data_IF_618414887449
#
_entry.id   IF_618414887449
#
_cell.length_a   1.000
_cell.length_b   1.000
_cell.length_c   1.000
_cell.angle_alpha   90.00
_cell.angle_beta   90.00
_cell.angle_gamma   90.00
#
_symmetry.space_group_name_H-M   'P 1'
#
loop_
_entity.id
_entity.type
_entity.pdbx_description
1 polymer ?
#
# COMPACT_ATOMS: atom_id res chain seq x y z
N UNK A 1 -13.64 26.19 16.41
CA UNK A 1 -12.03 25.70 16.09
C UNK A 1 -12.38 24.55 16.22
N UNK A 2 -12.55 23.66 16.86
CA UNK A 2 -11.72 22.04 16.98
C UNK A 2 -12.46 21.76 15.87
N UNK A 3 -13.98 21.78 15.37
CA UNK A 3 -14.88 21.13 13.90
C UNK A 3 -13.81 21.63 13.16
N UNK A 4 -13.67 22.79 12.86
CA UNK A 4 -13.08 23.53 11.76
C UNK A 4 -11.70 22.44 11.50
N UNK A 5 -10.94 22.30 12.16
CA UNK A 5 -9.52 21.47 12.15
C UNK A 5 -9.76 19.89 11.64
N UNK A 6 -10.79 19.59 12.12
CA UNK A 6 -11.50 17.93 11.98
C UNK A 6 -11.43 17.99 10.49
N UNK A 7 -12.49 19.10 10.29
CA UNK A 7 -13.49 19.11 8.80
C UNK A 7 -12.03 19.10 7.81
N UNK A 8 -11.19 20.19 8.07
CA UNK A 8 -9.30 20.50 7.15
C UNK A 8 -9.12 18.78 7.17
N UNK A 9 -8.44 18.39 8.04
CA UNK A 9 -8.22 17.15 8.23
C UNK A 9 -8.64 15.82 7.76
N UNK A 10 -9.97 15.71 7.60
CA UNK A 10 -10.52 14.35 6.96
C UNK A 10 -10.63 15.32 5.55
N UNK A 11 -10.81 16.25 5.20
CA UNK A 11 -11.02 16.59 3.81
C UNK A 11 -9.46 15.93 3.09
N UNK A 12 -8.52 16.44 3.97
CA UNK A 12 -7.17 16.25 3.27
C UNK A 12 -6.82 14.56 3.57
N UNK A 13 -7.41 13.67 4.35
CA UNK A 13 -7.43 12.28 4.57
C UNK A 13 -8.48 11.74 3.12
N UNK A 14 -9.31 12.14 2.57
CA UNK A 14 -9.99 11.56 1.84
C UNK A 14 -9.59 12.24 0.46
N UNK A 15 -8.58 13.18 0.16
CA UNK A 15 -7.96 13.54 -0.53
C UNK A 15 -6.66 12.58 -0.94
N UNK A 16 -6.19 12.20 -0.57
CA UNK A 16 -4.93 11.32 -0.02
C UNK A 16 -5.60 9.86 -0.24
N UNK A 17 -6.46 9.26 -0.12
CA UNK A 17 -7.11 8.44 0.17
C UNK A 17 -7.29 8.32 -1.27
N UNK A 18 -7.94 9.44 -2.23
CA UNK A 18 -8.37 9.15 -3.17
C UNK A 18 -7.18 9.08 -4.40
N UNK A 19 -5.79 9.35 -3.76
CA UNK A 19 -4.74 8.96 -4.74
C UNK A 19 -4.08 7.96 -4.54
N UNK A 20 -4.55 7.04 -3.86
CA UNK A 20 -3.87 5.61 -3.66
C UNK A 20 -4.15 4.56 -5.14
N UNK A 21 -5.51 4.91 -5.92
CA UNK A 21 -5.98 3.92 -6.48
C UNK A 21 -4.49 4.33 -7.50
N UNK A 22 -3.94 5.32 -8.20
CA UNK A 22 -2.98 6.36 -8.98
C UNK A 22 -1.82 5.48 -9.09
N UNK A 23 -1.45 5.37 -6.86
CA UNK A 23 -0.10 4.83 -6.78
C UNK A 23 -0.15 3.57 -7.16
N UNK A 24 -1.17 2.87 -7.00
CA UNK A 24 -1.21 1.25 -7.62
C UNK A 24 -1.27 1.31 -9.02
N UNK A 25 -1.87 2.17 -9.83
CA UNK A 25 -1.73 1.82 -11.29
C UNK A 25 -0.19 2.17 -11.31
N UNK A 26 0.82 3.06 -10.80
CA UNK A 26 2.01 3.10 -11.11
C UNK A 26 2.98 1.86 -10.75
N UNK A 27 2.50 1.07 -9.73
CA UNK A 27 3.52 0.12 -8.99
C UNK A 27 2.81 -1.19 -10.31
N UNK A 28 1.55 -1.59 -10.38
CA UNK A 28 1.46 -2.33 -11.84
C UNK A 28 2.30 -2.22 -13.05
N UNK A 29 2.21 -0.75 -13.40
CA UNK A 29 2.85 -0.56 -14.50
C UNK A 29 4.66 -0.89 -14.33
N UNK A 30 4.93 -0.42 -13.33
CA UNK A 30 6.72 -0.75 -12.91
C UNK A 30 7.02 -1.72 -13.05
N UNK A 31 6.14 -2.63 -12.15
CA UNK A 31 6.37 -4.38 -12.40
C UNK A 31 6.01 -5.36 -13.63
N UNK A 32 5.08 -4.79 -14.13
CA UNK A 32 5.03 -5.08 -15.59
C UNK A 32 6.24 -4.45 -16.58
N UNK A 33 6.98 -3.42 -16.79
CA UNK A 33 7.48 -2.90 -17.01
C UNK A 33 9.44 -3.41 -17.00
N UNK A 34 9.72 -3.72 -15.52
CA UNK A 34 11.21 -3.56 -15.01
C UNK A 34 11.90 -5.06 -15.97
N UNK A 35 11.45 -5.93 -16.14
CA UNK A 35 12.25 -6.55 -17.41
C UNK A 35 12.26 -6.43 -19.04
N UNK A 36 11.61 -5.66 -19.05
CA UNK A 36 11.62 -4.49 -20.34
C UNK A 36 12.97 -3.65 -20.91
N UNK A 37 13.78 -4.60 -21.72
CA UNK A 37 15.33 -3.67 -21.96
C UNK A 37 15.10 -2.52 -22.75
N UNK A 38 13.70 -2.88 -23.70
CA UNK A 38 13.69 -1.72 -24.78
C UNK A 38 12.77 -0.57 -23.99
N UNK A 39 11.94 -0.97 -22.85
CA UNK A 39 11.68 0.43 -21.68
C UNK A 39 11.96 0.96 -21.00
N UNK A 40 13.93 -0.02 -21.01
CA UNK A 40 14.26 0.59 -19.61
C UNK A 40 14.37 1.89 -19.24
N UNK A 41 14.77 2.81 -19.93
CA UNK A 41 14.45 4.47 -19.79
C UNK A 41 13.44 5.10 -19.57
N UNK A 42 12.46 4.66 -20.09
CA UNK A 42 10.71 4.82 -19.81
C UNK A 42 10.56 4.86 -18.26
N UNK A 43 11.03 2.99 -18.15
CA UNK A 43 10.80 2.16 -16.17
C UNK A 43 11.86 3.56 -15.66
N UNK A 44 12.66 3.61 -15.61
CA UNK A 44 13.64 4.28 -14.64
C UNK A 44 13.04 5.97 -14.76
N UNK A 45 12.22 6.30 -15.72
CA UNK A 45 11.96 7.67 -15.44
C UNK A 45 10.45 7.77 -15.02
N UNK A 46 9.49 6.85 -14.97
CA UNK A 46 8.52 6.74 -14.09
C UNK A 46 8.34 6.39 -12.56
N UNK A 47 9.59 5.41 -12.69
CA UNK A 47 10.15 5.24 -11.51
C UNK A 47 10.69 6.44 -10.43
N UNK A 48 11.12 6.96 -10.78
CA UNK A 48 11.54 8.35 -10.67
C UNK A 48 10.52 9.72 -9.74
N UNK A 49 9.70 9.36 -11.23
CA UNK A 49 8.29 9.76 -10.71
C UNK A 49 7.74 9.49 -9.45
N UNK A 50 7.66 8.27 -9.59
CA UNK A 50 6.46 7.42 -8.51
C UNK A 50 7.15 7.44 -7.43
N UNK A 51 8.57 7.70 -6.71
CA UNK A 51 9.19 7.52 -5.75
C UNK A 51 8.97 8.93 -5.42
N UNK A 52 8.91 10.04 -5.87
CA UNK A 52 8.82 11.41 -5.56
C UNK A 52 7.32 11.98 -5.12
N UNK A 53 6.17 10.66 -5.77
CA UNK A 53 4.92 10.90 -4.75
C UNK A 53 4.77 10.06 -3.93
N UNK A 54 5.47 9.09 -3.55
CA UNK A 54 5.54 8.36 -2.24
C UNK A 54 6.26 9.48 -1.42
N UNK A 55 7.23 9.91 -1.67
CA UNK A 55 7.56 10.55 -0.61
C UNK A 55 7.09 12.11 -0.41
N UNK A 56 6.29 12.90 -1.60
CA UNK A 56 5.31 13.63 -1.02
C UNK A 56 4.01 13.25 -0.19
N UNK A 57 3.62 11.50 -0.53
CA UNK A 57 2.55 11.44 0.62
C UNK A 57 3.46 10.75 1.99
N UNK A 58 4.44 10.56 1.74
CA UNK A 58 5.42 10.37 3.33
C UNK A 58 5.17 11.70 4.29
N UNK A 59 5.54 12.97 3.47
CA UNK A 59 5.68 13.88 4.11
C UNK A 59 3.96 14.59 4.83
N UNK A 60 3.35 14.16 4.39
CA UNK A 60 2.04 14.11 4.78
C UNK A 60 1.60 13.04 5.82
N UNK A 61 2.52 12.68 6.28
CA UNK A 61 1.75 11.44 7.35
C UNK A 61 1.12 9.88 6.40
N UNK A 62 1.53 10.05 5.02
CA UNK A 62 1.04 8.65 4.46
C UNK A 62 2.11 7.44 4.60
N UNK A 63 1.87 6.46 5.03
CA UNK A 63 3.15 5.48 5.08
C UNK A 63 2.06 4.40 4.33
N UNK A 64 3.10 3.34 3.34
CA UNK A 64 2.66 1.84 3.38
C UNK A 64 3.10 1.00 4.54
N UNK A 65 1.94 0.14 4.31
CA UNK A 65 1.95 -1.39 5.67
C UNK A 65 2.78 -2.12 4.80
N UNK A 66 3.82 -2.34 5.69
CA UNK A 66 4.51 -3.53 5.30
C UNK A 66 3.71 -5.15 5.81
N UNK A 67 3.18 -5.61 4.77
CA UNK A 67 2.43 -6.61 5.57
C UNK A 67 2.38 -8.06 4.92
N UNK A 68 3.23 -7.98 4.24
CA UNK A 68 3.88 -9.66 3.67
C UNK A 68 5.21 -9.78 4.44
N UNK A 69 4.74 -11.25 5.12
CA UNK A 69 5.45 -11.94 6.16
C UNK A 69 5.02 -11.46 8.00
N UNK A 70 4.10 -10.78 7.80
CA UNK A 70 3.49 -10.07 9.11
C UNK A 70 2.38 -11.32 9.79
N UNK A 71 2.27 -11.11 10.80
CA UNK A 71 0.90 -11.87 11.28
C UNK A 71 0.15 -11.34 10.80
N UNK A 72 -1.41 -11.99 10.18
CA UNK A 72 -2.68 -11.25 9.95
C UNK A 72 -3.27 -10.64 11.15
N UNK A 73 -3.54 -9.62 10.93
CA UNK A 73 -4.64 -8.20 11.61
C UNK A 73 -5.45 -8.37 11.11
N UNK A 74 -6.72 -8.46 11.66
CA UNK A 74 -8.21 -8.35 10.87
C UNK A 74 -8.00 -6.54 11.36
N UNK A 75 -7.80 -5.83 12.41
CA UNK A 75 -8.08 -4.53 12.54
C UNK A 75 -7.17 -3.31 11.50
N UNK A 76 -5.80 -4.16 10.50
CA UNK A 76 -5.58 -3.76 9.58
C UNK A 76 -5.56 -4.24 8.14
N UNK A 77 -5.48 -5.42 8.00
CA UNK A 77 -5.49 -6.63 6.56
C UNK A 77 -7.20 -7.20 6.90
N UNK A 78 -7.37 -7.25 5.34
CA UNK A 78 -8.38 -7.81 4.67
C UNK A 78 -8.17 -9.00 4.04
N UNK A 79 -8.41 -10.43 4.39
CA UNK A 79 -8.07 -11.46 3.66
C UNK A 79 -8.68 -11.60 2.43
N UNK A 80 -8.35 -11.72 1.72
CA UNK A 80 -9.24 -12.08 0.26
C UNK A 80 -9.21 -13.57 -0.04
N UNK A 81 -8.49 -14.24 0.44
CA UNK A 81 -7.76 -15.37 0.05
C UNK A 81 -7.14 -16.20 1.15
N UNK A 82 -7.25 -17.60 1.31
CA UNK A 82 -6.46 -18.45 1.98
C UNK A 82 -5.62 -19.18 1.64
N UNK A 83 -4.36 -19.63 1.68
CA UNK A 83 -3.65 -20.90 1.07
C UNK A 83 -3.44 -21.73 2.18
N UNK A 84 -2.98 -23.14 1.87
CA UNK A 84 -1.97 -23.78 2.64
C UNK A 84 -0.57 -23.22 3.26
N UNK A 85 -0.64 -23.26 4.69
CA UNK A 85 0.68 -23.11 4.85
C UNK A 85 1.57 -23.94 4.48
N UNK A 86 3.10 -23.01 3.52
CA UNK A 86 4.21 -23.81 3.36
C UNK A 86 5.15 -24.63 4.00
N UNK A 87 4.71 -24.32 5.63
CA UNK A 87 5.55 -24.99 6.51
C UNK A 87 4.88 -24.20 7.71
N UNK A 88 4.91 -25.02 9.00
CA UNK A 88 3.90 -24.54 10.14
C UNK A 88 4.64 -23.46 10.46
N UNK A 89 5.50 -22.71 10.47
CA UNK A 89 6.16 -21.51 10.85
C UNK A 89 5.21 -20.52 10.30
N UNK A 90 4.87 -20.86 9.27
CA UNK A 90 3.73 -19.33 8.37
C UNK A 90 2.72 -19.16 8.70
N UNK A 91 2.14 -20.51 9.53
CA UNK A 91 0.70 -20.28 9.48
C UNK A 91 0.31 -19.05 10.62
N UNK A 92 -1.28 -18.44 9.58
CA UNK A 92 -1.46 -17.34 10.31
C UNK A 92 -0.68 -16.04 9.94
N UNK A 93 0.47 -16.10 9.23
CA UNK A 93 0.96 -15.05 8.45
C UNK A 93 0.34 -14.67 7.34
N UNK A 94 1.13 -13.56 6.61
CA UNK A 94 0.42 -12.96 5.34
C UNK A 94 1.13 -13.51 4.31
N UNK A 95 1.49 -14.32 3.62
CA UNK A 95 1.65 -14.60 2.49
C UNK A 95 1.94 -13.84 0.80
N UNK A 96 1.08 -12.80 1.14
CA UNK A 96 1.11 -11.82 -0.47
C UNK A 96 0.13 -11.03 -0.17
N UNK A 97 0.80 -9.65 -0.33
CA UNK A 97 -0.34 -8.64 -0.76
C UNK A 97 -0.87 -8.04 -1.95
N UNK A 98 -1.89 -8.08 -2.00
CA UNK A 98 -2.32 -7.83 -3.63
C UNK A 98 -2.25 -6.69 -4.02
N UNK A 99 -2.72 -5.97 -2.51
CA UNK A 99 -3.49 -4.17 -2.24
C UNK A 99 -2.88 -3.93 -1.27
N UNK A 100 -1.24 -2.58 -1.41
CA UNK A 100 -0.64 -2.19 -0.68
C UNK A 100 -2.18 -1.84 0.53
N UNK A 101 -2.05 -1.59 2.02
CA UNK A 101 -2.82 -0.63 3.18
C UNK A 101 -1.67 0.31 3.27
N UNK A 102 -2.41 1.30 3.93
CA UNK A 102 -1.50 2.57 4.00
C UNK A 102 -1.84 3.09 5.01
N UNK A 103 -1.51 4.02 6.26
CA UNK A 103 -1.79 4.72 7.41
C UNK A 103 -1.23 5.88 7.05
N UNK A 104 -2.05 6.70 7.89
CA UNK A 104 -1.92 8.09 8.06
C UNK A 104 -1.72 8.73 9.48
N UNK A 105 -0.59 9.24 9.63
CA UNK A 105 -0.22 9.08 11.07
C UNK A 105 -0.79 8.42 12.36
N UNK A 106 -0.33 7.45 12.02
CA UNK A 106 -0.78 5.67 12.68
C UNK A 106 -2.14 5.25 12.51
N UNK A 107 -2.86 6.17 12.52
CA UNK A 107 -4.16 5.82 11.86
C UNK A 107 -4.36 5.20 10.07
N UNK A 108 -5.35 3.47 10.25
CA UNK A 108 -5.61 3.21 8.90
C UNK A 108 -5.99 4.29 7.48
N UNK A 109 -5.88 4.05 7.22
CA UNK A 109 -6.09 5.12 5.87
C UNK A 109 -7.03 4.05 4.67
N UNK A 110 -6.19 3.17 4.83
CA UNK A 110 -6.98 1.83 3.82
C UNK A 110 -6.52 0.37 4.25
N UNK A 111 -7.14 -0.29 4.41
CA UNK A 111 -7.01 -1.84 4.76
C UNK A 111 -6.04 -2.39 3.52
N UNK A 112 -4.63 -3.56 4.10
CA UNK A 112 -4.09 -3.85 3.07
C UNK A 112 -4.96 -5.11 2.74
N UNK A 113 -4.85 -5.26 1.23
CA UNK A 113 -5.62 -6.91 1.10
C UNK A 113 -4.53 -8.12 0.70
N UNK A 114 -4.71 -8.71 1.64
CA UNK A 114 -3.80 -10.02 1.55
C UNK A 114 -4.27 -11.53 1.35
N UNK A 115 -3.73 -12.05 1.22
CA UNK A 115 -3.33 -13.87 1.14
C UNK A 115 -3.05 -14.02 2.31
N UNK A 116 -3.23 -14.94 2.99
CA UNK A 116 -2.82 -15.69 4.23
C UNK A 116 -2.65 -16.96 4.10
N UNK A 117 -2.35 -17.84 5.40
CA UNK A 117 -1.46 -19.14 5.32
C UNK A 117 -2.46 -19.05 6.26
N UNK A 118 -3.00 -20.90 6.55
CA UNK A 118 -3.97 -21.30 7.34
C UNK A 118 -3.40 -22.75 7.53
#
# INVERSE_FOLDING_TARGET
IRERSELIKNAAEKTLKDLLPIVDDFERGLEASKDAAEAKAIHDGMELIYNKLIKHLGDNGVKAMESTGADFNADIHEAIATIPAPDESQKGKVIDTTQKGYTINDKVLRHAKVVVAQ
#
